data_IF_495382917709
#
_entry.id   IF_495382917709
#
_cell.length_a   1.000
_cell.length_b   1.000
_cell.length_c   1.000
_cell.angle_alpha   90.00
_cell.angle_beta   90.00
_cell.angle_gamma   90.00
#
_symmetry.space_group_name_H-M   'P 1'
#
loop_
_entity.id
_entity.type
_entity.pdbx_description
1 polymer ?
#
# COMPACT_ATOMS: atom_id res chain seq x y z
N UNK A 1 18.40 6.85 22.98
CA UNK A 1 16.85 6.97 22.70
C UNK A 1 16.41 7.74 23.99
N UNK A 2 14.88 8.64 23.64
CA UNK A 2 14.28 8.66 24.74
C UNK A 2 13.56 7.47 25.34
N UNK A 3 13.11 7.74 26.45
CA UNK A 3 12.63 6.29 27.39
C UNK A 3 11.34 6.43 26.90
N UNK A 4 11.16 5.06 27.17
CA UNK A 4 9.41 3.86 26.75
C UNK A 4 8.90 5.26 27.64
N UNK A 5 8.92 5.63 28.46
CA UNK A 5 8.39 5.94 29.70
C UNK A 5 7.87 7.77 29.12
N UNK A 6 8.29 8.26 28.13
CA UNK A 6 8.15 9.40 27.63
C UNK A 6 7.38 9.52 26.27
N UNK A 7 6.55 8.34 25.50
CA UNK A 7 5.94 7.78 24.94
C UNK A 7 4.69 7.09 25.19
N UNK A 8 4.71 6.36 26.24
CA UNK A 8 3.58 5.65 26.61
C UNK A 8 2.73 5.88 27.96
N UNK A 9 1.46 6.39 28.16
CA UNK A 9 0.51 7.20 28.55
C UNK A 9 -0.60 6.71 28.55
N UNK A 10 -1.96 6.77 29.64
CA UNK A 10 -3.16 6.34 29.64
C UNK A 10 -3.65 7.06 27.96
N UNK A 11 -3.18 8.31 27.88
CA UNK A 11 -3.26 8.52 26.63
C UNK A 11 -2.84 8.55 25.69
N UNK A 12 -2.11 7.74 25.58
CA UNK A 12 -1.46 7.57 23.68
C UNK A 12 -2.45 6.83 23.46
N UNK A 13 -2.82 7.79 21.80
CA UNK A 13 -3.12 7.31 20.82
C UNK A 13 -2.82 5.90 20.01
N UNK A 14 -3.54 4.96 19.54
CA UNK A 14 -2.91 4.07 18.92
C UNK A 14 -3.25 4.05 17.24
N UNK A 15 -2.42 3.30 16.69
CA UNK A 15 -2.57 2.51 15.35
C UNK A 15 -1.91 1.64 15.47
N UNK A 16 -2.70 0.61 14.61
CA UNK A 16 -3.01 -0.65 14.61
C UNK A 16 -2.34 -1.51 12.90
N UNK A 17 -1.22 -1.90 12.41
CA UNK A 17 -0.83 -2.47 11.05
C UNK A 17 -0.99 -3.83 11.10
N UNK A 18 -2.40 -4.32 10.21
CA UNK A 18 -2.69 -5.58 9.98
C UNK A 18 -1.66 -6.44 9.40
N UNK A 19 -1.54 -7.55 8.98
CA UNK A 19 -1.59 -8.55 8.01
C UNK A 19 -1.03 -9.82 8.36
N UNK A 20 -0.69 -10.74 7.23
CA UNK A 20 -0.65 -12.02 7.36
C UNK A 20 0.48 -12.29 6.04
N UNK A 21 1.76 -12.34 6.53
CA UNK A 21 2.55 -12.53 7.45
C UNK A 21 2.64 -11.46 7.43
N UNK A 22 3.18 -10.80 9.04
CA UNK A 22 3.19 -9.68 9.66
C UNK A 22 4.88 -9.21 10.27
N UNK A 23 5.44 -9.96 10.40
CA UNK A 23 6.88 -9.85 11.07
C UNK A 23 7.90 -9.34 10.16
N UNK A 24 7.09 -8.72 8.66
CA UNK A 24 8.14 -8.35 7.06
C UNK A 24 7.87 -6.29 7.66
N UNK A 25 6.65 -6.19 8.85
CA UNK A 25 7.02 -4.68 8.68
C UNK A 25 7.75 -3.74 9.02
N UNK A 26 8.07 -3.06 8.71
CA UNK A 26 8.46 -1.37 8.87
C UNK A 26 8.37 -0.77 9.17
N UNK A 27 6.84 -0.59 9.18
CA UNK A 27 6.13 0.84 9.23
C UNK A 27 6.33 1.35 10.93
N UNK A 28 5.58 0.17 11.76
CA UNK A 28 5.74 0.62 13.12
C UNK A 28 6.64 1.52 13.65
N UNK A 29 7.94 0.87 13.55
CA UNK A 29 9.27 2.43 13.83
C UNK A 29 9.35 3.82 13.83
N UNK A 30 8.88 3.56 11.72
CA UNK A 30 9.16 4.66 11.51
C UNK A 30 7.89 5.84 11.73
N UNK A 31 6.77 4.81 11.40
CA UNK A 31 5.47 5.94 11.80
C UNK A 31 5.26 6.28 12.61
N UNK A 32 5.73 5.66 14.14
CA UNK A 32 5.76 6.10 15.76
C UNK A 32 6.71 6.79 15.78
N UNK A 33 8.34 7.25 15.06
CA UNK A 33 9.01 8.15 14.90
C UNK A 33 8.58 9.61 14.44
N UNK A 34 7.62 9.03 13.25
CA UNK A 34 7.35 10.37 12.46
C UNK A 34 6.11 11.12 13.34
N UNK A 35 5.50 10.48 14.23
CA UNK A 35 4.27 10.94 15.12
C UNK A 35 5.15 12.01 16.41
N UNK A 36 5.83 11.18 17.20
CA UNK A 36 6.73 11.95 18.28
C UNK A 36 7.65 13.06 17.31
N UNK A 37 7.97 12.81 16.17
CA UNK A 37 8.24 14.21 15.47
C UNK A 37 7.87 15.50 15.32
N UNK A 38 6.08 15.20 15.62
CA UNK A 38 5.23 16.44 15.30
C UNK A 38 4.29 16.42 16.30
N UNK A 39 4.76 15.95 17.54
CA UNK A 39 4.60 15.85 18.95
C UNK A 39 3.79 15.67 19.25
N UNK A 40 2.79 14.56 18.69
CA UNK A 40 1.63 13.62 18.72
C UNK A 40 2.32 12.30 19.76
N UNK A 41 1.47 11.92 20.92
CA UNK A 41 1.16 11.54 21.63
C UNK A 41 0.56 9.77 20.85
N UNK A 42 1.08 9.36 19.97
CA UNK A 42 0.93 7.85 19.08
C UNK A 42 1.73 7.22 18.57
N UNK A 43 1.74 5.49 19.03
CA UNK A 43 2.09 4.50 18.27
C UNK A 43 1.76 3.97 17.44
N UNK A 44 2.20 3.15 16.70
CA UNK A 44 1.86 1.61 15.59
C UNK A 44 2.15 0.69 16.41
N UNK A 45 1.69 -0.29 16.52
CA UNK A 45 1.14 -1.41 16.95
C UNK A 45 1.55 -3.09 15.81
N UNK A 46 1.97 -3.42 15.87
CA UNK A 46 2.03 -4.81 14.53
C UNK A 46 0.73 -5.81 14.99
N UNK A 47 -0.09 -6.47 14.67
CA UNK A 47 -1.00 -7.14 14.70
C UNK A 47 -0.70 -8.12 13.74
N UNK A 48 -1.12 -9.51 13.68
CA UNK A 48 -0.98 -10.69 12.93
C UNK A 48 -2.54 -11.38 13.00
N UNK A 49 -3.03 -10.70 11.76
CA UNK A 49 -4.51 -11.20 11.48
C UNK A 49 -4.58 -12.11 10.63
N UNK A 50 -5.12 -13.15 10.63
CA UNK A 50 -5.28 -14.13 10.04
C UNK A 50 -6.75 -13.49 8.55
N UNK A 51 -6.50 -13.84 7.21
CA UNK A 51 -7.99 -13.33 6.55
C UNK A 51 -9.44 -13.45 6.98
N UNK A 52 -9.41 -14.91 7.14
CA UNK A 52 -10.84 -15.41 7.80
C UNK A 52 -11.46 -14.11 9.45
N UNK A 53 -10.51 -13.55 9.89
CA UNK A 53 -10.48 -13.03 11.19
C UNK A 53 -10.54 -11.37 11.01
N UNK A 54 -10.18 -10.88 9.63
CA UNK A 54 -10.09 -9.57 9.38
C UNK A 54 -11.35 -8.85 9.65
N UNK A 55 -12.24 -9.25 9.41
CA UNK A 55 -13.74 -8.30 9.82
C UNK A 55 -13.74 -8.33 10.87
N UNK A 56 -13.82 -9.33 12.02
CA UNK A 56 -13.97 -9.20 13.17
C UNK A 56 -13.33 -8.39 14.01
N UNK A 57 -11.93 -8.40 13.55
CA UNK A 57 -10.73 -7.79 13.74
C UNK A 57 -10.73 -6.18 14.23
N UNK A 58 -11.18 -5.62 12.87
CA UNK A 58 -11.62 -4.74 12.06
C UNK A 58 -12.95 -4.05 13.46
N UNK A 59 -13.83 -5.02 13.16
CA UNK A 59 -15.28 -4.59 14.15
C UNK A 59 -14.88 -4.18 15.53
N UNK A 60 -13.81 -5.00 16.33
CA UNK A 60 -13.45 -4.84 17.75
C UNK A 60 -12.39 -3.72 17.66
N UNK A 61 -11.93 -3.62 16.92
CA UNK A 61 -10.83 -2.44 16.91
C UNK A 61 -11.78 -1.02 16.72
N UNK A 62 -12.97 -1.07 16.02
CA UNK A 62 -14.10 0.08 16.25
C UNK A 62 -14.47 0.03 17.71
N UNK A 63 -14.37 -0.54 18.21
CA UNK A 63 -15.16 -0.47 20.09
C UNK A 63 -13.93 0.05 20.67
N UNK A 64 -12.67 0.27 20.48
CA UNK A 64 -11.76 0.63 20.90
C UNK A 64 -11.53 2.23 21.13
N UNK A 65 -11.68 2.67 22.23
CA UNK A 65 -11.85 4.67 21.73
C UNK A 65 -10.46 5.10 21.55
N UNK A 66 -9.17 4.43 21.47
CA UNK A 66 -8.01 5.43 21.44
C UNK A 66 -7.30 4.94 20.09
N UNK A 67 -8.17 4.16 19.22
CA UNK A 67 -7.41 3.28 18.40
C UNK A 67 -8.28 4.73 16.87
N UNK A 68 -7.68 5.38 16.60
CA UNK A 68 -7.64 6.57 15.46
C UNK A 68 -7.45 5.97 14.02
N UNK A 69 -6.07 4.76 13.87
CA UNK A 69 -6.12 4.33 12.51
C UNK A 69 -5.51 3.00 12.31
N UNK A 70 -6.43 2.24 11.44
CA UNK A 70 -5.28 0.86 10.56
C UNK A 70 -4.63 1.33 9.51
N UNK A 71 -3.48 0.53 9.67
CA UNK A 71 -2.62 0.24 8.17
C UNK A 71 -2.85 -1.01 7.61
N UNK A 72 -2.41 -1.27 6.43
CA UNK A 72 -2.87 -2.40 5.94
C UNK A 72 -2.38 -3.11 5.19
N UNK A 73 -1.54 -4.02 5.31
CA UNK A 73 -0.59 -5.03 4.42
C UNK A 73 -0.69 -6.12 3.68
N UNK A 74 -0.01 -7.06 3.03
CA UNK A 74 -0.70 -8.17 2.14
C UNK A 74 -1.61 -9.01 3.69
N UNK A 75 -2.26 -10.15 3.16
CA UNK A 75 -3.28 -9.87 1.80
C UNK A 75 -4.60 -8.94 1.93
N UNK A 76 -4.14 -7.72 2.69
CA UNK A 76 -5.97 -7.69 3.32
C UNK A 76 -6.01 -6.46 3.08
N UNK A 77 -5.44 -5.43 1.64
CA UNK A 77 -5.94 -4.35 1.16
C UNK A 77 -7.09 -4.63 0.06
N UNK A 78 -7.58 -5.46 -0.54
CA UNK A 78 -8.69 -5.48 -1.04
C UNK A 78 -10.12 -5.93 -0.39
N UNK A 79 -9.87 -6.49 0.72
CA UNK A 79 -11.15 -6.94 1.74
C UNK A 79 -11.35 -5.84 2.20
N UNK A 80 -10.41 -4.76 3.01
CA UNK A 80 -10.03 -3.64 3.70
C UNK A 80 -11.48 -2.80 3.16
N UNK A 81 -11.37 -2.67 2.00
CA UNK A 81 -11.77 -1.73 1.21
C UNK A 81 -13.22 -1.20 1.39
N UNK A 82 -14.15 -2.80 1.06
CA UNK A 82 -15.46 -3.10 1.79
C UNK A 82 -15.42 -3.05 3.06
N UNK A 83 -14.44 -2.71 4.10
CA UNK A 83 -14.62 -2.44 5.84
C UNK A 83 -14.89 -0.81 5.98
N UNK A 84 -14.67 0.35 5.01
CA UNK A 84 -14.65 1.47 4.81
C UNK A 84 -16.25 1.60 4.76
N UNK A 85 -16.40 2.66 5.21
CA UNK A 85 -17.75 3.64 5.15
C UNK A 85 -17.68 4.51 4.00
N UNK A 86 -16.39 5.67 4.03
CA UNK A 86 -16.08 6.58 3.18
C UNK A 86 -14.51 5.75 2.15
N UNK A 87 -14.47 6.26 1.46
CA UNK A 87 -13.23 6.22 0.31
C UNK A 87 -12.54 7.26 -0.45
N UNK A 88 -11.22 7.28 -0.24
CA UNK A 88 -10.94 8.76 -1.44
C UNK A 88 -10.98 7.97 -2.81
N UNK A 89 -10.56 8.81 -3.64
CA UNK A 89 -11.00 8.57 -5.19
C UNK A 89 -9.90 7.64 -5.56
N UNK A 90 -9.05 7.59 -5.40
CA UNK A 90 -8.07 6.33 -5.13
C UNK A 90 -8.17 5.31 -4.84
N UNK A 91 -8.49 5.21 -3.40
CA UNK A 91 -8.96 4.20 -2.89
C UNK A 91 -10.42 3.17 -3.66
N UNK A 92 -11.60 3.93 -3.92
CA UNK A 92 -12.17 3.78 -4.98
C UNK A 92 -12.30 3.01 -6.09
N UNK A 93 -10.94 3.96 -6.87
CA UNK A 93 -10.28 3.35 -8.59
C UNK A 93 -10.23 1.94 -8.15
N UNK A 94 -9.15 1.88 -7.39
CA UNK A 94 -8.07 0.99 -6.74
C UNK A 94 -9.09 -0.69 -6.34
N UNK A 95 -10.10 -0.02 -5.29
CA UNK A 95 -11.11 -0.88 -4.77
C UNK A 95 -10.59 -1.53 -3.32
N UNK A 96 -9.60 -0.75 -3.12
CA UNK A 96 -8.30 -1.31 -2.17
C UNK A 96 -8.11 0.02 -1.49
N UNK A 97 -7.12 -0.77 -0.04
CA UNK A 97 -7.22 -0.14 0.83
C UNK A 97 -6.34 -0.04 1.97
N UNK A 98 -4.72 1.47 1.87
CA UNK A 98 -3.75 0.21 2.66
C UNK A 98 -3.51 1.33 4.38
N UNK A 99 -4.77 2.01 4.38
CA UNK A 99 -4.66 3.15 5.48
C UNK A 99 -6.35 3.20 5.54
N UNK A 100 -6.72 3.27 7.06
CA UNK A 100 -8.05 2.85 7.27
C UNK A 100 -7.91 4.28 8.56
N UNK A 101 -8.30 5.46 8.39
CA UNK A 101 -8.59 6.39 9.31
C UNK A 101 -10.12 6.79 10.39
N UNK A 102 -10.36 6.55 11.60
CA UNK A 102 -11.61 6.84 11.83
C UNK A 102 -12.12 8.30 11.85
N UNK A 103 -13.46 8.19 11.32
CA UNK A 103 -14.39 9.18 11.49
C UNK A 103 -14.79 9.85 12.37
N UNK A 104 -15.42 10.95 12.61
CA UNK A 104 -15.68 11.52 13.87
C UNK A 104 -17.12 10.56 14.16
N UNK A 105 -17.88 9.86 13.23
CA UNK A 105 -18.75 8.89 13.79
C UNK A 105 -17.84 7.75 14.10
N UNK A 106 -17.50 7.40 14.41
CA UNK A 106 -16.38 6.05 14.03
C UNK A 106 -16.36 5.19 13.75
N UNK A 107 -17.00 5.47 12.18
CA UNK A 107 -16.56 4.57 10.95
C UNK A 107 -15.21 4.62 10.18
N UNK A 108 -15.45 4.42 9.40
CA UNK A 108 -13.92 4.34 8.81
C UNK A 108 -13.63 4.89 7.23
N UNK A 109 -12.56 5.35 7.32
CA UNK A 109 -12.58 6.21 5.63
C UNK A 109 -11.07 5.38 5.43
N UNK A 110 -11.55 4.90 3.84
CA UNK A 110 -10.53 4.42 3.79
C UNK A 110 -9.43 5.03 2.57
N UNK A 111 -8.10 4.61 2.33
CA UNK A 111 -7.00 5.59 1.51
C UNK A 111 -5.87 4.54 0.84
N UNK A 112 -5.36 4.74 -0.20
CA UNK A 112 -4.22 3.91 -0.97
C UNK A 112 -3.11 4.75 -0.89
N UNK A 113 -1.87 4.80 -0.35
CA UNK A 113 -1.12 5.81 -0.26
C UNK A 113 0.26 4.72 -0.99
N UNK A 114 0.43 3.83 -1.19
CA UNK A 114 1.30 3.21 -1.70
C UNK A 114 2.17 3.61 -3.16
N UNK A 115 1.57 3.71 -3.78
CA UNK A 115 1.39 4.38 -5.12
C UNK A 115 1.97 5.68 -5.24
N UNK A 116 1.52 6.39 -4.47
CA UNK A 116 1.63 7.81 -4.33
C UNK A 116 3.47 7.95 -3.63
N UNK A 117 3.44 7.06 -2.73
CA UNK A 117 4.65 6.85 -1.16
C UNK A 117 5.36 6.05 -3.06
N UNK A 118 5.79 5.71 -3.14
CA UNK A 118 6.75 5.05 -4.57
C UNK A 118 6.89 6.32 -5.05
N UNK A 119 5.72 6.71 -6.50
CA UNK A 119 6.38 8.07 -7.05
C UNK A 119 7.19 8.96 -6.31
N UNK A 120 6.83 9.59 -4.71
CA UNK A 120 7.58 10.48 -4.59
C UNK A 120 8.42 9.98 -4.12
N UNK A 121 9.07 8.85 -3.58
CA UNK A 121 10.19 8.53 -2.92
C UNK A 121 11.31 8.42 -4.29
N UNK A 122 10.37 7.65 -5.74
CA UNK A 122 11.60 7.49 -6.99
C UNK A 122 11.94 9.08 -7.31
N UNK A 123 10.85 10.58 -7.12
CA UNK A 123 11.26 11.95 -7.27
C UNK A 123 12.65 12.18 -6.57
N UNK A 124 12.00 12.30 -5.34
CA UNK A 124 13.14 12.27 -4.36
C UNK A 124 14.53 11.66 -4.61
N UNK A 125 14.82 10.76 -5.59
CA UNK A 125 16.14 10.06 -5.93
C UNK A 125 16.40 10.56 -7.41
N UNK A 126 15.72 11.42 -8.01
CA UNK A 126 15.74 11.94 -9.23
C UNK A 126 15.65 11.33 -10.34
N UNK A 127 14.54 10.52 -10.30
CA UNK A 127 14.22 9.20 -11.33
C UNK A 127 12.43 9.98 -11.46
N UNK A 128 12.11 11.01 -11.92
CA UNK A 128 10.75 10.85 -13.02
C UNK A 128 9.78 10.10 -13.31
N UNK A 129 9.29 9.35 -13.49
CA UNK A 129 8.30 8.31 -14.08
C UNK A 129 7.75 9.02 -15.86
N UNK A 130 7.86 10.57 -15.07
CA UNK A 130 6.88 11.51 -16.60
C UNK A 130 8.10 10.75 -18.17
N UNK A 131 7.16 10.38 -19.14
CA UNK A 131 7.33 9.96 -20.41
C UNK A 131 8.35 8.67 -20.56
N UNK A 132 8.68 7.87 -19.10
CA UNK A 132 9.63 6.35 -18.89
C UNK A 132 8.50 5.43 -19.53
N UNK A 133 9.21 4.18 -19.84
CA UNK A 133 8.12 3.25 -20.37
C UNK A 133 8.38 2.36 -18.52
N UNK A 134 7.89 1.93 -18.43
CA UNK A 134 7.77 1.05 -17.46
C UNK A 134 7.02 -0.06 -17.45
N UNK A 135 7.58 -1.26 -16.95
CA UNK A 135 7.24 -2.63 -16.59
C UNK A 135 6.53 -2.67 -15.01
N UNK A 136 5.36 -2.89 -15.10
CA UNK A 136 5.45 -3.29 -13.56
C UNK A 136 5.44 -4.68 -13.65
N UNK A 137 6.25 -5.43 -12.32
CA UNK A 137 5.65 -7.33 -12.11
C UNK A 137 5.12 -7.26 -10.53
N UNK A 138 3.74 -7.23 -11.20
CA UNK A 138 2.97 -7.66 -9.79
C UNK A 138 1.43 -6.57 -9.86
N UNK A 139 0.72 -7.28 -10.02
CA UNK A 139 -0.56 -6.43 -10.04
C UNK A 139 -1.55 -6.50 -8.91
N UNK A 140 -0.90 -7.02 -7.46
CA UNK A 140 -1.63 -7.35 -6.32
C UNK A 140 -1.91 -5.61 -5.46
N UNK A 141 -2.73 -5.79 -4.12
CA UNK A 141 -2.62 -4.11 -3.91
C UNK A 141 -1.68 -3.29 -4.39
N UNK A 142 -0.70 -3.10 -3.66
CA UNK A 142 0.55 -2.42 -4.20
C UNK A 142 0.78 -2.22 -5.37
N UNK A 143 0.83 -3.24 -5.91
CA UNK A 143 1.41 -2.81 -7.50
C UNK A 143 0.34 -2.48 -7.91
N UNK A 144 -1.08 -2.74 -8.08
CA UNK A 144 -2.37 -1.96 -8.70
C UNK A 144 -2.29 0.09 -8.00
N UNK A 145 -1.64 -0.35 -7.08
CA UNK A 145 -1.46 1.57 -6.49
C UNK A 145 -0.26 1.75 -6.74
N UNK A 146 0.68 1.27 -7.61
CA UNK A 146 1.94 2.04 -7.84
C UNK A 146 1.31 1.83 -9.51
N UNK A 147 0.76 1.24 -10.12
CA UNK A 147 0.25 1.80 -11.51
C UNK A 147 -0.23 2.92 -11.73
N UNK A 148 -0.97 2.76 -11.00
CA UNK A 148 -2.10 3.83 -10.78
C UNK A 148 -1.44 5.09 -10.65
N UNK A 149 -0.27 5.44 -9.72
CA UNK A 149 0.22 6.32 -9.32
C UNK A 149 1.30 6.73 -10.37
N UNK A 150 1.61 5.67 -11.42
CA UNK A 150 2.45 5.98 -12.76
C UNK A 150 2.16 6.25 -13.60
N UNK A 151 0.48 6.26 -14.11
CA UNK A 151 -0.07 6.52 -15.07
C UNK A 151 -0.26 7.75 -14.83
N UNK A 152 -0.68 8.38 -13.33
CA UNK A 152 -1.31 9.68 -12.79
C UNK A 152 0.59 11.07 -13.21
N UNK A 153 1.76 10.14 -12.98
CA UNK A 153 2.61 10.51 -12.66
C UNK A 153 3.34 11.12 -14.69
N UNK A 154 2.15 10.40 -15.84
CA UNK A 154 2.57 10.85 -16.76
C UNK A 154 3.36 9.71 -17.24
N UNK A 155 4.05 8.52 -17.24
CA UNK A 155 4.11 7.31 -17.58
C UNK A 155 3.68 7.31 -19.32
N UNK A 156 4.87 7.34 -20.08
CA UNK A 156 4.38 7.25 -21.48
C UNK A 156 3.80 5.78 -22.13
N UNK A 157 4.48 4.65 -20.96
CA UNK A 157 3.67 3.04 -21.47
C UNK A 157 4.16 2.94 -19.97
N UNK A 158 3.18 1.77 -19.87
CA UNK A 158 3.15 0.92 -18.71
C UNK A 158 2.59 -0.54 -19.25
N UNK A 159 3.46 -2.19 -19.08
CA UNK A 159 3.54 -2.88 -19.00
C UNK A 159 3.16 -3.62 -17.72
N UNK A 160 2.12 -4.43 -17.79
CA UNK A 160 2.02 -4.91 -16.35
C UNK A 160 2.13 -6.86 -16.49
N UNK A 161 3.11 -7.36 -15.71
CA UNK A 161 3.16 -8.87 -15.28
C UNK A 161 2.57 -9.15 -14.57
N UNK A 162 1.60 -10.68 -14.00
CA UNK A 162 1.70 -11.13 -13.30
C UNK A 162 1.06 -12.38 -13.39
N UNK A 163 1.36 -13.12 -12.49
CA UNK A 163 1.49 -15.03 -12.97
C UNK A 163 -0.34 -14.92 -12.94
N UNK A 164 -0.82 -14.36 -11.96
CA UNK A 164 -2.37 -14.06 -12.43
C UNK A 164 -2.98 -13.26 -13.12
N UNK A 165 -2.93 -13.88 -14.40
CA UNK A 165 -3.55 -13.22 -15.55
C UNK A 165 -4.77 -12.48 -15.77
N UNK A 166 -5.90 -13.19 -14.81
CA UNK A 166 -7.32 -12.24 -14.30
C UNK A 166 -6.92 -11.28 -13.40
N UNK A 167 -6.04 -11.22 -12.74
CA UNK A 167 -5.69 -10.10 -12.13
C UNK A 167 -5.23 -8.92 -12.32
N UNK A 168 -4.44 -9.04 -13.51
CA UNK A 168 -3.51 -8.57 -14.72
C UNK A 168 -4.25 -7.82 -15.22
N UNK A 169 -5.18 -8.29 -16.29
CA UNK A 169 -6.74 -8.14 -17.13
C UNK A 169 -7.37 -7.11 -16.89
N UNK A 170 -7.74 -7.07 -15.24
CA UNK A 170 -8.56 -6.36 -14.51
C UNK A 170 -8.27 -5.14 -14.43
N UNK A 171 -6.61 -5.31 -13.67
CA UNK A 171 -6.05 -3.83 -13.82
C UNK A 171 -6.04 -3.11 -15.05
N UNK A 172 -5.39 -3.77 -16.01
CA UNK A 172 -5.36 -3.13 -17.03
C UNK A 172 -6.28 -2.28 -17.89
N UNK A 173 -7.57 -3.31 -17.51
CA UNK A 173 -8.78 -2.66 -18.08
C UNK A 173 -9.45 -1.49 -17.29
N UNK A 174 -9.25 -1.37 -16.24
CA UNK A 174 -9.16 -0.06 -15.16
C UNK A 174 -8.84 0.92 -15.60
N UNK A 175 -7.24 0.80 -15.82
CA UNK A 175 -6.20 2.06 -16.03
C UNK A 175 -6.54 2.70 -17.68
N UNK A 176 -6.85 1.68 -18.20
CA UNK A 176 -7.28 2.04 -19.80
C UNK A 176 -8.17 2.82 -19.83
N UNK A 177 -9.35 3.38 -18.54
CA UNK A 177 -10.47 4.15 -18.39
C UNK A 177 -9.89 5.75 -18.30
N UNK A 178 -8.46 5.93 -17.82
CA UNK A 178 -7.42 7.09 -17.43
C UNK A 178 -7.10 7.66 -18.96
N UNK A 179 -6.87 6.99 -19.71
CA UNK A 179 -7.00 7.17 -21.29
C UNK A 179 -5.29 8.19 -21.42
N UNK A 180 -4.63 8.28 -20.62
CA UNK A 180 -3.67 9.14 -20.35
C UNK A 180 -1.73 8.41 -21.25
N UNK A 181 -2.19 6.54 -20.81
CA UNK A 181 -1.07 6.15 -20.77
C UNK A 181 -1.63 4.76 -21.59
N UNK A 182 -0.79 4.15 -22.71
CA UNK A 182 -0.55 3.09 -23.05
C UNK A 182 -0.37 2.13 -22.41
N UNK A 183 -1.09 1.10 -21.70
CA UNK A 183 -1.25 0.00 -20.70
C UNK A 183 -2.00 -1.11 -21.25
N UNK A 184 -0.50 -2.11 -21.45
CA UNK A 184 -0.68 -3.23 -21.57
C UNK A 184 -0.46 -4.65 -21.01
N UNK A 185 -0.35 -6.07 -21.45
CA UNK A 185 0.49 -7.01 -20.67
C UNK A 185 1.38 -6.86 -21.31
N UNK A 186 2.16 -7.64 -20.34
CA UNK A 186 3.51 -7.60 -20.68
C UNK A 186 4.38 -9.19 -20.27
N UNK A 187 5.57 -9.08 -20.39
CA UNK A 187 6.40 -10.10 -19.95
C UNK A 187 7.08 -10.14 -18.80
N UNK A 188 8.09 -10.75 -17.76
CA UNK A 188 8.57 -10.42 -17.04
C UNK A 188 10.28 -9.67 -17.49
N UNK A 189 10.19 -9.74 -18.45
CA UNK A 189 11.63 -9.34 -19.00
C UNK A 189 11.47 -8.16 -19.25
N UNK A 190 12.55 -7.37 -18.22
CA UNK A 190 13.18 -5.76 -18.30
C UNK A 190 13.82 -5.20 -19.31
N UNK A 191 13.76 -5.99 -20.77
CA UNK A 191 14.68 -5.16 -21.96
C UNK A 191 13.62 -3.93 -22.60
N UNK A 192 14.22 -2.86 -22.64
CA UNK A 192 13.63 -1.60 -23.15
C UNK A 192 12.15 -1.11 -22.45
N UNK A 193 12.67 -1.49 -20.87
CA UNK A 193 12.07 -0.50 -19.79
C UNK A 193 12.73 0.59 -19.10
N UNK A 194 12.39 1.59 -19.25
CA UNK A 194 13.32 2.90 -18.04
C UNK A 194 13.08 2.30 -16.46
N UNK A 195 12.04 1.61 -16.44
CA UNK A 195 11.51 1.83 -14.89
C UNK A 195 10.98 0.59 -14.73
N UNK A 196 11.49 -0.32 -14.02
CA UNK A 196 10.84 -2.00 -13.03
C UNK A 196 10.18 -1.77 -11.90
N UNK A 197 9.25 -1.67 -11.39
CA UNK A 197 9.28 -1.79 -9.70
C UNK A 197 8.73 -3.11 -9.83
N UNK A 198 9.12 -3.97 -8.62
CA UNK A 198 8.62 -5.15 -8.70
C UNK A 198 7.57 -5.34 -6.90
N UNK A 199 6.79 -5.65 -7.10
CA UNK A 199 6.16 -5.70 -6.12
C UNK A 199 5.16 -7.15 -5.63
N UNK A 200 6.29 -8.22 -5.81
CA UNK A 200 6.13 -9.20 -5.10
C UNK A 200 6.26 -9.18 -3.35
N UNK A 201 5.81 -10.55 -2.92
CA UNK A 201 6.15 -10.69 -1.71
C UNK A 201 6.97 -11.92 -1.30
N UNK A 202 7.06 -12.77 -2.70
CA UNK A 202 7.66 -13.96 -2.90
C UNK A 202 8.44 -14.11 -3.99
N UNK A 203 9.80 -13.66 -3.95
CA UNK A 203 10.61 -14.02 -5.40
C UNK A 203 11.90 -15.03 -4.16
N UNK A 204 11.38 -15.60 -4.86
CA UNK A 204 12.78 -17.00 -4.69
C UNK A 204 13.85 -16.41 -6.14
N UNK A 205 14.19 -15.14 -6.62
CA UNK A 205 15.37 -15.21 -7.45
C UNK A 205 15.90 -16.70 -7.30
N UNK A 206 16.47 -17.61 -8.45
CA UNK A 206 16.98 -18.81 -8.57
C UNK A 206 18.60 -17.76 -8.08
N UNK A 207 19.03 -18.07 -6.90
CA UNK A 207 20.62 -17.72 -6.74
C UNK A 207 21.14 -18.56 -7.36
N UNK A 208 20.92 -19.13 -8.41
CA UNK A 208 22.60 -19.70 -8.93
C UNK A 208 23.28 -19.14 -10.05
N UNK A 209 22.73 -17.76 -10.37
CA UNK A 209 23.46 -16.82 -11.34
C UNK A 209 23.80 -15.78 -10.88
N UNK A 210 24.45 -15.19 -9.19
CA UNK A 210 25.46 -14.52 -8.55
C UNK A 210 26.46 -14.76 -8.09
N UNK A 211 27.43 -15.36 -9.02
CA UNK A 211 28.76 -15.27 -8.76
C UNK A 211 29.72 -14.79 -9.72
#
# INVERSE_FOLDING_TARGET
MPDIQDYLDGATRVHIIVGDPIAQVKSPSGVTQAFHDRGHNAIVMPAHVAPADLAACVQGLTRVQNVDGIIVTVPHKFATYGLCTTASERAHFLQATNTMRRNADGTWHGDMFDGLGYVTAMRRKGCDPRGRRVLLVGAGGAGSAIAHALVEAGASALAIHDEDTTRRDSLIARLASLDSTRVEAGSPDPTGFDIVPVSYTHLTLPTSDLV
#
